data_IF_015614476877
#
_entry.id   IF_015614476877
#
_cell.length_a   1.000
_cell.length_b   1.000
_cell.length_c   1.000
_cell.angle_alpha   90.00
_cell.angle_beta   90.00
_cell.angle_gamma   90.00
#
_symmetry.space_group_name_H-M   'P 1'
#
loop_
_entity.id
_entity.type
_entity.pdbx_description
1 polymer ?
#
# COMPACT_ATOMS: atom_id res chain seq x y z
N UNK A 1 -12.62 10.40 -14.83
CA UNK A 1 -12.22 10.56 -12.84
C UNK A 1 -11.47 9.59 -13.13
N UNK A 2 -10.57 10.41 -12.49
CA UNK A 2 -9.16 8.97 -12.37
C UNK A 2 -9.63 7.85 -11.16
N UNK A 3 -9.15 6.79 -11.17
CA UNK A 3 -9.87 5.58 -10.43
C UNK A 3 -8.90 5.86 -8.92
N UNK A 4 -10.00 5.68 -7.83
CA UNK A 4 -9.66 5.79 -6.66
C UNK A 4 -8.50 4.87 -6.52
N UNK A 5 -7.31 5.29 -5.86
CA UNK A 5 -6.13 4.58 -5.51
C UNK A 5 -5.54 4.91 -4.21
N UNK A 6 -4.33 4.09 -3.54
CA UNK A 6 -3.66 4.15 -2.47
C UNK A 6 -2.59 4.01 -3.11
N UNK A 7 -1.00 4.76 -2.21
CA UNK A 7 0.36 4.81 -3.25
C UNK A 7 0.59 3.11 -2.21
N UNK A 8 1.95 2.43 -2.91
CA UNK A 8 2.19 1.26 -2.33
C UNK A 8 3.98 1.32 -2.22
N UNK A 9 4.01 2.17 -3.42
CA UNK A 9 5.66 2.24 -3.23
C UNK A 9 6.26 2.36 -4.12
N UNK A 10 7.19 1.92 -4.73
CA UNK A 10 8.03 2.13 -6.13
C UNK A 10 8.34 0.90 -6.58
N UNK A 11 8.23 0.79 -8.21
CA UNK A 11 8.18 -0.05 -8.81
C UNK A 11 9.84 -0.22 -10.01
N UNK A 12 9.22 -1.08 -11.03
CA UNK A 12 10.21 -0.60 -12.33
C UNK A 12 12.16 -0.81 -12.16
N UNK A 13 13.14 0.07 -12.88
CA UNK A 13 14.63 -0.26 -12.54
C UNK A 13 14.72 0.67 -11.04
N UNK A 14 15.22 0.39 -9.92
CA UNK A 14 15.66 1.26 -8.88
C UNK A 14 14.45 1.51 -8.46
N UNK A 15 13.58 0.86 -7.99
CA UNK A 15 12.28 1.27 -7.39
C UNK A 15 11.81 3.07 -7.92
N UNK A 16 12.10 3.63 -9.24
CA UNK A 16 11.94 4.77 -9.58
C UNK A 16 10.39 5.24 -9.78
N UNK A 17 9.65 4.00 -9.96
CA UNK A 17 8.25 3.98 -10.72
C UNK A 17 7.37 3.91 -9.16
N UNK A 18 6.26 5.27 -9.17
CA UNK A 18 5.35 5.08 -8.43
C UNK A 18 4.76 4.37 -8.61
N UNK A 19 4.11 3.20 -7.60
CA UNK A 19 2.89 2.45 -7.93
C UNK A 19 1.44 2.30 -7.05
N UNK A 20 0.49 2.15 -7.55
CA UNK A 20 -0.52 2.72 -6.87
C UNK A 20 -1.58 1.83 -6.92
N UNK A 21 -2.26 1.50 -5.44
CA UNK A 21 -3.47 0.04 -5.58
C UNK A 21 -4.52 0.98 -5.77
N UNK A 22 -4.69 0.51 -6.90
CA UNK A 22 -6.62 0.54 -6.74
C UNK A 22 -7.56 0.14 -6.22
N UNK A 23 -8.49 0.96 -5.52
CA UNK A 23 -8.97 0.79 -4.06
C UNK A 23 -10.14 -0.81 -4.46
N UNK A 24 -10.71 -0.56 -5.28
CA UNK A 24 -11.59 -1.48 -6.48
C UNK A 24 -10.86 -2.99 -5.71
N UNK A 25 -9.35 -3.36 -5.77
CA UNK A 25 -9.09 -4.25 -6.03
C UNK A 25 -7.89 -4.61 -4.11
N UNK A 26 -8.36 -3.33 -3.34
CA UNK A 26 -7.80 -3.69 -1.83
C UNK A 26 -8.64 -4.31 -1.14
N UNK A 27 -9.53 -5.38 -1.50
CA UNK A 27 -10.78 -5.88 -1.06
C UNK A 27 -10.19 -7.59 -1.16
N UNK A 28 -8.95 -7.80 -1.49
CA UNK A 28 -8.51 -9.03 -1.91
C UNK A 28 -7.43 -9.22 -0.94
N UNK A 29 -7.31 -9.91 -0.12
CA UNK A 29 -6.50 -10.66 1.20
C UNK A 29 -5.12 -10.69 0.36
N UNK A 30 -3.97 -9.59 1.27
CA UNK A 30 -2.04 -9.14 0.79
C UNK A 30 -1.59 -10.32 1.68
N UNK A 31 -0.08 -10.23 1.13
CA UNK A 31 0.75 -10.58 2.11
C UNK A 31 1.91 -9.60 1.88
N UNK A 32 2.74 -9.37 3.42
CA UNK A 32 3.30 -8.38 3.48
C UNK A 32 4.35 -8.87 4.12
N UNK A 33 5.64 -9.49 3.83
CA UNK A 33 6.43 -10.40 3.67
C UNK A 33 7.82 -9.83 3.39
N UNK A 34 9.25 -10.05 4.56
CA UNK A 34 10.62 -9.68 4.18
C UNK A 34 11.50 -10.23 5.33
N UNK A 35 12.61 -10.10 5.75
CA UNK A 35 13.18 -10.06 7.23
C UNK A 35 12.96 -8.62 7.54
N UNK A 36 13.70 -9.61 8.88
CA UNK A 36 13.83 -8.30 9.87
C UNK A 36 14.22 -6.89 9.12
N UNK A 37 14.25 -5.92 9.54
CA UNK A 37 14.67 -4.79 9.40
C UNK A 37 14.59 -4.45 7.65
N UNK A 38 13.87 -4.89 6.98
CA UNK A 38 13.10 -4.45 5.54
C UNK A 38 12.24 -3.88 5.25
N UNK A 39 11.64 -2.93 6.24
CA UNK A 39 10.40 -2.11 6.53
C UNK A 39 8.97 -2.79 6.31
N UNK A 40 8.72 -3.98 6.91
CA UNK A 40 7.48 -4.85 6.70
C UNK A 40 6.38 -3.77 8.19
N UNK A 41 7.06 -3.19 8.72
CA UNK A 41 6.28 -2.18 9.53
C UNK A 41 5.81 -0.58 9.04
N UNK A 42 6.48 -0.42 8.66
CA UNK A 42 6.42 1.25 7.74
C UNK A 42 5.62 0.61 6.60
N UNK A 43 5.58 -0.44 5.88
CA UNK A 43 4.82 -1.07 4.78
C UNK A 43 3.36 -0.99 5.42
N UNK A 44 3.14 -1.39 6.19
CA UNK A 44 1.78 -1.53 6.79
C UNK A 44 1.39 -0.06 7.69
N UNK A 45 2.12 0.91 7.97
CA UNK A 45 1.54 1.60 8.36
C UNK A 45 1.05 2.76 7.20
N UNK A 46 2.04 2.89 6.13
CA UNK A 46 1.56 3.52 4.55
C UNK A 46 0.54 2.98 4.12
N UNK A 47 -0.01 1.72 4.42
CA UNK A 47 -0.97 1.02 3.37
C UNK A 47 -2.28 2.13 4.26
N UNK A 48 -1.95 1.63 6.06
CA UNK A 48 -3.11 2.04 6.95
C UNK A 48 -3.61 3.51 6.52
N UNK A 49 -2.22 4.21 6.48
CA UNK A 49 -2.69 5.37 6.23
C UNK A 49 -3.55 5.57 4.80
N UNK A 50 -3.02 4.93 4.10
CA UNK A 50 -3.50 5.49 2.36
C UNK A 50 -5.38 5.09 2.54
N UNK A 51 -5.35 3.52 3.49
CA UNK A 51 -6.63 3.26 3.55
C UNK A 51 -7.48 4.06 4.30
N UNK A 52 -6.83 4.95 5.21
CA UNK A 52 -7.87 5.44 6.60
C UNK A 52 -8.68 6.82 5.56
N UNK A 53 -7.16 7.42 4.85
CA UNK A 53 -7.00 8.52 4.13
C UNK A 53 -8.57 8.72 2.89
N UNK A 54 -8.30 7.01 2.68
CA UNK A 54 -9.78 6.28 1.61
C UNK A 54 -11.25 6.69 2.41
N UNK A 55 -11.07 6.47 3.97
CA UNK A 55 -12.58 6.26 4.10
C UNK A 55 -12.41 4.85 4.73
N UNK A 56 -11.27 3.97 5.00
CA UNK A 56 -11.77 2.49 5.57
C UNK A 56 -11.53 2.56 6.63
N UNK A 57 -11.91 1.72 7.20
CA UNK A 57 -11.46 1.67 8.89
C UNK A 57 -10.69 0.63 8.70
N UNK A 58 -8.91 0.90 9.54
CA UNK A 58 -8.05 0.12 9.61
C UNK A 58 -7.86 -0.29 10.87
N UNK A 59 -7.52 -1.83 11.16
CA UNK A 59 -7.01 -2.52 12.40
C UNK A 59 -5.70 -2.64 12.24
N UNK A 60 -4.66 -2.77 13.04
CA UNK A 60 -3.16 -3.04 13.24
C UNK A 60 -2.86 -4.10 14.19
#
# INVERSE_FOLDING_TARGET
MEPASIFVGGGGAGYGLPQQLLLKYGNRHGLVAGATGTGKTVTLQVLAEGFSAAGVPVFL
#
